data_IF_720838319421
#
_entry.id   IF_720838319421
#
_cell.length_a   1.000
_cell.length_b   1.000
_cell.length_c   1.000
_cell.angle_alpha   90.00
_cell.angle_beta   90.00
_cell.angle_gamma   90.00
#
_symmetry.space_group_name_H-M   'P 1'
#
loop_
_entity.id
_entity.type
_entity.pdbx_description
1 polymer ?
#
# COMPACT_ATOMS: atom_id res chain seq x y z
N UNK A 1 -9.06 -7.35 -10.44
CA UNK A 1 -7.77 -6.38 -10.77
C UNK A 1 -7.44 -6.01 -12.02
N UNK A 2 -7.89 -6.45 -13.19
CA UNK A 2 -7.91 -6.04 -14.30
C UNK A 2 -9.20 -4.41 -14.73
N UNK A 3 -10.00 -4.34 -13.62
CA UNK A 3 -10.37 -2.85 -13.87
C UNK A 3 -9.77 -2.16 -13.02
N UNK A 4 -9.39 -2.73 -11.83
CA UNK A 4 -8.31 -1.48 -11.10
C UNK A 4 -7.32 -1.05 -11.63
N UNK A 5 -6.48 -1.80 -12.56
CA UNK A 5 -5.45 -1.34 -13.14
C UNK A 5 -5.71 -0.26 -14.64
N UNK A 6 -7.17 -0.83 -15.60
CA UNK A 6 -7.84 0.06 -16.50
C UNK A 6 -8.04 1.46 -15.59
N UNK A 7 -8.30 1.54 -14.20
CA UNK A 7 -8.66 2.52 -13.65
C UNK A 7 -7.52 3.61 -13.10
N UNK A 8 -6.56 2.80 -13.14
CA UNK A 8 -5.27 3.77 -12.37
C UNK A 8 -4.85 4.23 -13.70
N UNK A 9 -4.63 3.46 -14.87
CA UNK A 9 -4.03 4.11 -16.18
C UNK A 9 -5.06 4.73 -16.36
N UNK A 10 -6.30 4.85 -16.34
CA UNK A 10 -7.07 6.59 -17.02
C UNK A 10 -6.92 7.36 -15.83
N UNK A 11 -6.48 7.10 -14.56
CA UNK A 11 -6.40 8.28 -13.74
C UNK A 11 -4.98 8.75 -13.99
N UNK A 12 -4.19 8.45 -14.49
CA UNK A 12 -2.59 8.65 -14.57
C UNK A 12 -2.53 9.82 -16.12
N UNK A 13 -3.52 8.99 -16.69
CA UNK A 13 -3.43 9.61 -18.42
C UNK A 13 -4.15 11.13 -18.02
N UNK A 14 -5.32 11.10 -17.02
CA UNK A 14 -6.33 12.61 -16.69
C UNK A 14 -5.17 13.39 -15.91
N UNK A 15 -4.48 12.97 -15.02
CA UNK A 15 -3.72 13.80 -14.18
C UNK A 15 -2.37 14.50 -15.27
N UNK A 16 -1.86 13.56 -15.84
CA UNK A 16 -0.71 14.10 -16.92
C UNK A 16 -1.14 15.24 -18.04
N UNK A 17 -2.38 15.15 -18.31
CA UNK A 17 -3.06 16.30 -19.17
C UNK A 17 -3.44 17.17 -18.42
N UNK A 18 -3.39 17.26 -16.86
CA UNK A 18 -4.15 18.64 -16.08
C UNK A 18 -2.75 19.41 -15.36
N UNK A 19 -1.71 18.34 -15.33
CA UNK A 19 -0.14 18.59 -14.66
C UNK A 19 0.70 19.99 -15.60
N UNK A 20 0.50 19.72 -17.27
CA UNK A 20 1.56 20.31 -18.13
C UNK A 20 0.96 20.80 -19.59
N UNK A 21 -0.39 20.77 -19.83
CA UNK A 21 -0.85 21.00 -20.84
C UNK A 21 -0.29 20.24 -22.27
N UNK A 22 1.12 19.71 -22.15
CA UNK A 22 1.56 18.47 -23.17
C UNK A 22 1.49 17.36 -22.75
N UNK A 23 1.59 16.39 -22.88
CA UNK A 23 1.77 14.81 -22.56
C UNK A 23 3.34 14.58 -23.10
N UNK A 24 4.27 14.96 -22.12
CA UNK A 24 5.21 14.31 -22.43
C UNK A 24 5.45 13.09 -21.58
N UNK A 25 6.20 11.87 -22.38
CA UNK A 25 6.34 10.61 -21.88
C UNK A 25 7.65 10.78 -20.20
N UNK A 26 7.87 12.24 -19.58
CA UNK A 26 8.15 12.15 -18.27
C UNK A 26 7.23 12.49 -17.15
N UNK A 27 6.60 13.54 -17.69
CA UNK A 27 4.93 13.67 -17.11
C UNK A 27 4.31 12.26 -16.71
N UNK A 28 4.14 11.54 -17.70
CA UNK A 28 3.48 9.92 -17.59
C UNK A 28 4.47 9.15 -16.64
N UNK A 29 5.60 8.95 -16.99
CA UNK A 29 6.33 8.24 -15.97
C UNK A 29 6.50 8.87 -13.96
N UNK A 30 6.64 10.05 -13.93
CA UNK A 30 6.80 10.62 -12.93
C UNK A 30 5.08 10.37 -12.15
N UNK A 31 4.35 10.72 -12.84
CA UNK A 31 2.35 10.48 -12.34
C UNK A 31 2.24 9.05 -11.98
N UNK A 32 2.72 8.16 -12.99
CA UNK A 32 2.59 6.47 -12.51
C UNK A 32 3.59 6.08 -11.65
N UNK A 33 4.60 6.67 -11.36
CA UNK A 33 5.52 6.48 -10.10
C UNK A 33 4.93 7.17 -8.81
N UNK A 34 4.66 7.97 -8.71
CA UNK A 34 2.96 8.23 -7.53
C UNK A 34 2.04 7.47 -7.43
N UNK A 35 1.78 7.30 -8.14
CA UNK A 35 0.32 6.37 -8.01
C UNK A 35 0.63 4.66 -7.82
N UNK A 36 1.59 4.36 -8.69
CA UNK A 36 2.04 2.73 -8.49
C UNK A 36 2.60 2.83 -6.95
N UNK A 37 3.52 3.92 -6.40
CA UNK A 37 3.80 3.92 -5.28
C UNK A 37 3.16 3.63 -3.80
N UNK A 38 2.31 4.70 -4.05
CA UNK A 38 1.37 4.71 -2.96
C UNK A 38 0.09 3.18 -2.94
N UNK A 39 -0.09 2.77 -4.35
CA UNK A 39 -1.10 1.42 -3.79
C UNK A 39 -0.37 0.20 -3.47
N UNK A 40 1.26 0.23 -3.98
CA UNK A 40 2.16 -0.51 -3.39
C UNK A 40 2.63 -0.02 -1.67
N UNK A 41 2.55 0.55 -1.33
CA UNK A 41 3.02 1.12 -0.06
C UNK A 41 1.50 0.91 0.77
N UNK A 42 0.51 1.31 0.72
CA UNK A 42 -0.83 1.15 1.01
C UNK A 42 -1.10 0.11 1.32
N UNK A 43 -0.72 -1.34 0.52
CA UNK A 43 -0.97 -2.86 0.42
C UNK A 43 0.23 -3.14 1.25
N UNK A 44 0.93 -3.17 1.61
CA UNK A 44 2.09 -3.18 2.64
C UNK A 44 2.12 -3.19 3.95
N UNK A 45 1.57 -1.81 4.27
CA UNK A 45 0.51 -1.36 5.37
C UNK A 45 -0.39 -2.42 6.05
N UNK A 46 -1.40 -2.60 4.94
CA UNK A 46 -2.83 -3.35 5.04
C UNK A 46 -1.99 -4.97 5.23
N UNK A 47 -0.86 -5.04 4.32
CA UNK A 47 -0.21 -6.65 4.71
C UNK A 47 0.34 -6.87 6.11
N UNK A 48 0.65 -5.49 6.41
CA UNK A 48 1.91 -5.16 7.95
C UNK A 48 0.83 -5.81 9.08
N UNK A 49 -0.29 -5.05 9.16
CA UNK A 49 -1.21 -5.24 10.02
C UNK A 49 -2.34 -6.58 9.75
N UNK A 50 -2.72 -6.80 8.91
CA UNK A 50 -3.11 -8.19 8.99
C UNK A 50 -2.32 -9.38 9.21
N UNK A 51 -0.73 -8.96 8.84
CA UNK A 51 0.11 -10.31 9.68
C UNK A 51 -0.12 -10.61 10.61
N UNK A 52 -0.51 -9.68 11.65
CA UNK A 52 -0.31 -9.57 13.20
C UNK A 52 1.05 -8.80 13.61
N UNK A 53 1.58 -7.92 12.61
CA UNK A 53 2.89 -7.50 12.95
C UNK A 53 2.12 -6.47 14.25
N UNK A 54 1.59 -5.67 13.95
CA UNK A 54 1.09 -4.57 15.40
C UNK A 54 0.48 -5.49 16.62
N UNK A 55 -0.23 -6.24 16.59
CA UNK A 55 -0.20 -7.47 17.56
C UNK A 55 0.78 -7.73 18.42
N UNK A 56 1.37 -8.43 17.68
CA UNK A 56 2.71 -8.79 18.37
C UNK A 56 3.59 -8.03 19.02
N UNK A 57 4.01 -6.19 18.44
CA UNK A 57 4.82 -6.00 18.56
C UNK A 57 3.54 -4.87 20.08
N UNK A 58 2.13 -4.64 19.95
CA UNK A 58 1.49 -4.40 21.35
C UNK A 58 1.52 -5.14 22.33
N UNK A 59 1.72 -6.73 22.07
CA UNK A 59 1.74 -7.66 23.37
C UNK A 59 2.72 -7.47 23.82
N UNK A 60 4.24 -7.36 22.89
CA UNK A 60 5.33 -7.26 23.26
C UNK A 60 6.09 -5.77 24.64
N UNK A 61 5.21 -4.66 23.87
CA UNK A 61 5.28 -3.60 24.70
C UNK A 61 4.52 -3.76 26.05
N UNK A 62 3.01 -4.35 25.50
CA UNK A 62 2.41 -5.05 26.94
C UNK A 62 3.09 -5.64 28.07
N UNK A 63 3.53 -6.89 27.31
CA UNK A 63 4.84 -7.77 28.46
C UNK A 63 5.72 -7.06 29.10
N UNK A 64 6.61 -6.24 28.32
CA UNK A 64 7.54 -5.67 29.02
C UNK A 64 7.19 -4.55 30.55
N UNK A 65 5.96 -3.51 29.83
CA UNK A 65 5.70 -2.44 30.56
C UNK A 65 4.74 -2.99 31.64
N UNK A 66 3.95 -4.31 31.54
CA UNK A 66 2.77 -4.70 32.52
C UNK A 66 3.51 -5.28 33.95
N UNK A 67 2.64 -4.84 34.71
CA UNK A 67 3.04 -4.92 36.13
C UNK A 67 2.72 -6.10 36.48
N UNK A 68 2.56 -6.95 37.34
CA UNK A 68 2.37 -8.57 37.84
C UNK A 68 1.43 -8.67 37.76
N UNK A 69 0.05 -7.47 37.84
CA UNK A 69 -1.45 -8.16 38.31
C UNK A 69 -1.87 -7.50 36.77
N UNK A 70 -1.53 -7.27 35.95
CA UNK A 70 -2.26 -7.42 35.10
C UNK A 70 -2.05 -7.98 33.83
N UNK A 71 -0.97 -8.90 33.97
CA UNK A 71 -0.70 -10.24 32.62
C UNK A 71 -1.78 -11.04 32.89
N UNK A 72 -2.81 -11.07 33.69
CA UNK A 72 -3.59 -12.14 33.85
C UNK A 72 -5.20 -12.06 33.59
N UNK A 73 -5.41 -10.52 33.34
CA UNK A 73 -6.64 -9.90 33.10
C UNK A 73 -6.81 -9.74 31.64
N UNK A 74 -5.75 -9.42 30.78
CA UNK A 74 -5.22 -9.03 29.47
C UNK A 74 -5.21 -9.84 28.35
N UNK A 75 -5.75 -10.85 28.55
CA UNK A 75 -5.82 -11.36 26.93
C UNK A 75 -6.90 -11.69 26.85
N UNK A 76 -8.25 -11.30 26.98
CA UNK A 76 -9.35 -11.59 26.50
C UNK A 76 -9.88 -10.42 25.81
N UNK A 77 -9.66 -9.22 26.32
CA UNK A 77 -10.61 -8.30 26.26
C UNK A 77 -10.12 -7.21 25.22
N UNK A 78 -9.14 -7.29 24.61
CA UNK A 78 -8.75 -6.48 23.45
C UNK A 78 -8.57 -7.19 22.28
N UNK A 79 -9.38 -6.73 21.14
CA UNK A 79 -9.21 -7.23 20.30
C UNK A 79 -8.53 -6.84 19.06
N UNK A 80 -7.84 -8.14 18.50
CA UNK A 80 -6.36 -7.50 17.86
C UNK A 80 -6.54 -6.66 16.54
N UNK A 81 -5.78 -6.17 16.13
CA UNK A 81 -5.99 -5.10 14.78
C UNK A 81 -5.98 -6.28 13.71
N UNK A 82 -5.17 -7.06 13.63
CA UNK A 82 -5.66 -7.79 12.51
C UNK A 82 -6.71 -8.58 12.12
N UNK A 83 -7.51 -8.68 13.55
CA UNK A 83 -8.74 -9.41 13.27
C UNK A 83 -9.78 -7.79 12.49
N UNK A 84 -9.83 -7.05 13.18
CA UNK A 84 -10.47 -6.14 12.56
C UNK A 84 -9.93 -5.36 11.22
N UNK A 85 -8.86 -5.57 10.84
CA UNK A 85 -8.85 -5.21 9.09
C UNK A 85 -9.23 -6.40 8.63
N UNK A 86 -10.21 -6.63 8.33
CA UNK A 86 -10.43 -7.51 7.24
C UNK A 86 -10.40 -7.43 5.54
N UNK A 87 -9.95 -6.27 5.55
CA UNK A 87 -9.17 -5.58 4.00
C UNK A 87 -8.27 -6.61 3.21
N UNK A 88 -9.01 -7.51 2.09
CA UNK A 88 -8.32 -8.12 1.27
C UNK A 88 -7.04 -7.25 0.11
N UNK A 89 -5.57 -6.91 0.78
CA UNK A 89 -4.99 -6.19 0.35
C UNK A 89 -4.30 -6.41 -1.03
N UNK A 90 -4.34 -7.84 -1.42
CA UNK A 90 -3.90 -8.34 -2.32
C UNK A 90 -4.23 -7.84 -4.28
N UNK A 91 -5.22 -7.57 -4.32
CA UNK A 91 -5.69 -6.44 -5.54
C UNK A 91 -5.14 -5.69 -5.50
N UNK A 92 -4.82 -5.00 -4.98
CA UNK A 92 -4.30 -3.37 -4.38
C UNK A 92 -3.03 -3.78 -4.92
N UNK A 93 -1.97 -4.09 -4.19
CA UNK A 93 -0.49 -4.95 -4.46
C UNK A 93 -0.01 -5.10 -5.66
N UNK A 94 -0.85 -5.78 -5.86
CA UNK A 94 -1.39 -6.21 -7.58
C UNK A 94 -1.31 -5.55 -8.88
N UNK A 95 -2.19 -4.48 -8.65
CA UNK A 95 -2.36 -3.32 -9.16
C UNK A 95 -1.04 -2.28 -9.51
N UNK A 96 -0.77 -2.04 -8.00
CA UNK A 96 0.39 -1.26 -7.84
C UNK A 96 1.77 -1.98 -8.27
N UNK A 97 2.22 -2.90 -8.41
CA UNK A 97 2.83 -3.29 -8.91
C UNK A 97 3.07 -3.62 -10.43
N UNK A 98 1.77 -4.10 -11.00
CA UNK A 98 1.76 -3.59 -12.36
C UNK A 98 1.75 -2.38 -12.95
N UNK A 99 1.10 -1.49 -12.38
CA UNK A 99 1.70 0.07 -12.94
C UNK A 99 3.10 0.27 -12.70
N UNK A 100 3.56 -0.14 -11.09
CA UNK A 100 5.25 0.09 -11.29
C UNK A 100 6.13 -0.52 -12.62
N UNK A 101 5.76 -1.65 -12.63
CA UNK A 101 6.30 -2.16 -13.71
C UNK A 101 6.61 -1.34 -15.08
N UNK A 102 5.39 -1.48 -15.46
CA UNK A 102 5.11 -0.41 -16.57
C UNK A 102 5.71 0.76 -16.30
N UNK A 103 5.43 1.53 -15.06
CA UNK A 103 6.66 2.97 -15.54
C UNK A 103 8.31 2.53 -15.68
N UNK A 104 8.53 1.57 -15.02
CA UNK A 104 9.81 1.13 -15.67
C UNK A 104 10.35 1.28 -16.72
N UNK A 105 9.29 0.43 -17.17
CA UNK A 105 9.55 -0.11 -18.88
C UNK A 105 9.48 1.04 -19.54
N UNK A 106 8.54 2.41 -19.06
CA UNK A 106 8.56 3.74 -19.99
C UNK A 106 9.65 4.60 -19.51
N UNK A 107 10.45 4.01 -18.13
CA UNK A 107 11.27 4.99 -17.81
C UNK A 107 12.79 4.29 -18.65
N UNK A 108 12.89 3.10 -18.65
CA UNK A 108 13.83 2.52 -19.69
C UNK A 108 13.86 3.10 -20.85
N UNK A 109 12.61 3.30 -21.46
CA UNK A 109 12.66 3.28 -23.20
C UNK A 109 12.74 5.10 -22.80
N UNK A 110 12.55 6.01 -22.09
CA UNK A 110 13.09 7.22 -22.00
C UNK A 110 14.18 7.58 -22.34
N UNK A 111 15.08 6.64 -21.89
CA UNK A 111 16.59 6.87 -21.50
C UNK A 111 17.41 5.80 -22.45
N UNK A 112 16.86 5.10 -23.45
CA UNK A 112 17.51 5.04 -25.05
C UNK A 112 16.93 5.72 -25.56
#
# INVERSE_FOLDING_TARGET
MFIGFSLSQFIVLILSLLDQQTITLLSYINISFYIASILIFTSMVVFTVHSGFFDAISYSFRTVFAGKEEKNHSRNDITPLSELITINANPLFLVGLFDFLLMLSALYVYYL
#
